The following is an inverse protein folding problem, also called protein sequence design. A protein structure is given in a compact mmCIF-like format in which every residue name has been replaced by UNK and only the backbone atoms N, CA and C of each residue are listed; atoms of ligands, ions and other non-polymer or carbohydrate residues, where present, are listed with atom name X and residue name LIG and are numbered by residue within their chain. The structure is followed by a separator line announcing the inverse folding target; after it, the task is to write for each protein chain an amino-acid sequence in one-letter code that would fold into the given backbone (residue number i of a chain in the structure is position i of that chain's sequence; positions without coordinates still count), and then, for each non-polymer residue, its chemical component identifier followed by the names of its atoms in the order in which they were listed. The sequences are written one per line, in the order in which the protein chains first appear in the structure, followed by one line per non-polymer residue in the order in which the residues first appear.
data_IF_571937843256
#
_entry.id   IF_571937843256
#
_cell.length_a   1.000
_cell.length_b   1.000
_cell.length_c   1.000
_cell.angle_alpha   90.00
_cell.angle_beta   90.00
_cell.angle_gamma   90.00
#
_symmetry.space_group_name_H-M   'P 1'
#
loop_
_entity.id
_entity.type
_entity.pdbx_description
1 polymer ?
#
# COMPACT_ATOMS: atom_id res chain seq x y z
N UNK A 1 -6.85 -10.57 22.15
CA UNK A 1 -6.68 -11.98 22.78
C UNK A 1 -7.30 -13.19 22.00
N UNK A 2 -7.34 -14.21 22.01
CA UNK A 2 -7.72 -15.47 21.25
C UNK A 2 -9.00 -16.14 21.96
N UNK A 3 -10.09 -15.64 21.58
CA UNK A 3 -10.94 -16.65 22.06
C UNK A 3 -11.92 -17.83 21.00
N UNK A 4 -12.67 -18.71 21.96
CA UNK A 4 -13.27 -19.69 20.49
C UNK A 4 -14.41 -19.77 21.98
N UNK A 5 -15.62 -20.96 21.01
CA UNK A 5 -16.56 -21.10 21.68
C UNK A 5 -16.10 -22.44 22.52
N UNK A 6 -16.30 -22.51 23.48
CA UNK A 6 -15.97 -23.98 24.17
C UNK A 6 -15.95 -25.27 23.69
N UNK A 7 -15.08 -26.11 23.20
CA UNK A 7 -15.07 -27.24 22.18
C UNK A 7 -15.12 -27.19 20.86
N UNK A 8 -14.78 -25.77 20.55
CA UNK A 8 -14.22 -25.49 19.29
C UNK A 8 -12.46 -25.64 18.72
N UNK A 9 -12.29 -26.02 17.55
CA UNK A 9 -10.90 -26.09 17.28
C UNK A 9 -9.90 -24.95 17.07
N UNK A 10 -11.06 -23.76 16.89
CA UNK A 10 -10.50 -22.56 16.00
C UNK A 10 -10.39 -21.37 16.70
N UNK A 11 -9.22 -20.81 17.37
CA UNK A 11 -9.51 -19.39 18.06
C UNK A 11 -9.50 -18.17 16.80
N UNK A 12 -10.41 -16.70 17.26
CA UNK A 12 -10.19 -15.74 16.79
C UNK A 12 -9.96 -15.00 17.58
N UNK A 13 -8.71 -13.88 17.06
CA UNK A 13 -8.27 -12.83 17.81
C UNK A 13 -9.30 -11.52 18.04
N UNK A 14 -9.60 -11.23 19.14
CA UNK A 14 -10.32 -10.33 19.50
C UNK A 14 -9.34 -9.08 20.00
N UNK A 15 -9.67 -8.13 19.31
CA UNK A 15 -8.84 -6.44 19.99
C UNK A 15 -9.75 -6.00 21.13
N UNK A 16 -9.00 -6.68 22.30
CA UNK A 16 -9.72 -5.98 23.47
C UNK A 16 -8.93 -4.82 24.13
N UNK A 17 -9.48 -3.45 24.62
CA UNK A 17 -9.20 -2.48 25.13
C UNK A 17 -8.56 -2.68 26.41
N UNK A 18 -7.00 -2.38 26.28
CA UNK A 18 -6.42 -2.35 27.39
C UNK A 18 -6.09 -0.78 27.90
N UNK A 19 -5.59 -0.40 29.15
CA UNK A 19 -5.33 0.60 29.48
C UNK A 19 -4.49 0.31 30.14
N UNK A 20 -2.94 1.13 30.71
CA UNK A 20 -1.64 0.51 31.69
C UNK A 20 -1.48 -0.89 32.06
N UNK A 21 -1.49 -1.41 30.87
CA UNK A 21 -1.21 -2.76 30.86
C UNK A 21 -2.51 -4.00 31.45
N UNK A 22 -3.48 -3.37 32.02
CA UNK A 22 -4.92 -3.94 32.25
C UNK A 22 -5.34 -3.86 30.92
N UNK A 23 -6.38 -4.88 31.18
CA UNK A 23 -7.91 -5.12 30.67
C UNK A 23 -9.25 -4.34 31.18
N UNK A 24 -9.68 -3.42 30.73
CA UNK A 24 -10.48 -2.61 31.19
C UNK A 24 -11.94 -2.67 31.11
N UNK A 25 -11.75 -4.02 30.04
CA UNK A 25 -13.15 -4.10 29.78
C UNK A 25 -13.96 -5.10 30.40
N UNK A 26 -15.49 -5.52 31.32
CA UNK A 26 -16.31 -6.26 31.86
C UNK A 26 -16.20 -7.64 30.64
N UNK A 27 -16.45 -8.89 31.51
CA UNK A 27 -16.43 -10.33 30.66
C UNK A 27 -17.42 -10.23 29.96
N UNK A 28 -18.37 -10.04 29.96
CA UNK A 28 -19.89 -9.79 29.20
C UNK A 28 -19.33 -8.51 28.25
N UNK A 29 -18.90 -7.63 28.08
CA UNK A 29 -18.47 -6.99 26.57
C UNK A 29 -17.59 -7.71 26.16
N UNK A 30 -16.34 -8.28 26.83
CA UNK A 30 -15.37 -8.93 25.58
C UNK A 30 -16.07 -10.12 24.99
N UNK A 31 -17.38 -10.78 26.01
CA UNK A 31 -17.92 -11.99 25.21
C UNK A 31 -18.68 -11.33 24.34
N UNK A 32 -19.36 -10.36 23.89
CA UNK A 32 -20.21 -8.83 23.13
C UNK A 32 -18.91 -9.03 21.96
N UNK A 33 -17.80 -8.72 22.31
CA UNK A 33 -16.73 -8.22 21.31
C UNK A 33 -16.62 -9.53 19.78
N UNK A 34 -16.52 -11.25 21.03
CA UNK A 34 -16.34 -12.13 20.77
C UNK A 34 -17.37 -12.51 19.45
N UNK A 35 -18.51 -12.65 20.23
CA UNK A 35 -19.71 -12.66 19.52
C UNK A 35 -19.40 -12.17 17.88
N UNK A 36 -20.10 -10.62 17.96
CA UNK A 36 -19.97 -9.57 16.93
C UNK A 36 -18.41 -10.41 16.05
N UNK A 37 -17.72 -10.53 16.37
CA UNK A 37 -16.51 -10.96 15.55
C UNK A 37 -16.35 -12.22 15.33
N UNK A 38 -17.16 -13.35 15.56
CA UNK A 38 -17.49 -14.41 15.22
C UNK A 38 -18.20 -14.35 13.95
N UNK A 39 -19.50 -13.88 14.36
CA UNK A 39 -21.07 -13.08 13.20
C UNK A 39 -20.11 -12.72 12.14
N UNK A 40 -19.02 -11.60 12.05
CA UNK A 40 -18.39 -11.43 10.64
C UNK A 40 -17.88 -12.21 10.13
N UNK A 41 -17.14 -13.09 11.06
CA UNK A 41 -16.26 -14.05 9.93
C UNK A 41 -16.83 -15.26 9.47
N UNK A 42 -17.90 -15.41 10.33
CA UNK A 42 -18.58 -17.17 10.15
C UNK A 42 -20.41 -17.05 9.80
N UNK A 43 -21.10 -15.51 9.85
CA UNK A 43 -22.46 -15.71 9.55
C UNK A 43 -23.27 -15.87 10.36
N UNK A 44 -23.21 -16.44 11.98
CA UNK A 44 -24.06 -17.28 12.87
C UNK A 44 -22.90 -16.92 13.84
N UNK A 45 -24.00 -16.93 15.66
CA UNK A 45 -23.90 -17.02 16.45
C UNK A 45 -23.98 -18.82 17.42
N UNK A 46 -23.43 -19.05 18.33
CA UNK A 46 -23.53 -20.11 19.14
C UNK A 46 -23.88 -19.84 20.00
N UNK A 47 -24.69 -20.57 21.09
CA UNK A 47 -24.63 -20.28 22.79
C UNK A 47 -24.15 -20.64 23.68
N UNK A 48 -22.74 -21.42 23.09
CA UNK A 48 -21.44 -21.62 24.13
C UNK A 48 -21.33 -20.63 24.72
N UNK A 49 -20.26 -21.17 26.14
CA UNK A 49 -19.64 -20.35 26.53
C UNK A 49 -17.86 -19.86 25.70
N UNK A 50 -17.98 -19.05 25.93
CA UNK A 50 -16.24 -18.09 25.66
C UNK A 50 -15.73 -18.41 26.02
N UNK A 51 -14.66 -19.05 25.96
CA UNK A 51 -12.92 -19.71 26.38
C UNK A 51 -11.80 -18.49 25.65
N UNK A 52 -11.29 -18.02 27.05
CA UNK A 52 -10.24 -17.39 26.45
C UNK A 52 -8.85 -18.38 26.26
N UNK A 53 -8.47 -18.78 24.87
CA UNK A 53 -7.14 -19.56 24.91
C UNK A 53 -5.98 -18.77 24.43
N UNK A 54 -5.56 -17.85 24.68
CA UNK A 54 -4.56 -16.87 24.76
C UNK A 54 -4.79 -15.47 25.11
N UNK A 55 -4.03 -15.12 25.64
CA UNK A 55 -3.53 -13.32 26.11
C UNK A 55 -2.55 -12.76 25.70
N UNK A 56 -2.51 -11.52 24.29
CA UNK A 56 -0.98 -11.35 23.90
C UNK A 56 -1.07 -9.50 24.35
N UNK A 57 0.12 -9.16 24.49
CA UNK A 57 0.76 -7.56 25.18
C UNK A 57 1.15 -6.90 24.49
N UNK A 58 1.15 -6.27 23.32
CA UNK A 58 1.78 -5.36 22.70
C UNK A 58 2.17 -4.10 23.27
N UNK A 59 3.50 -3.49 23.26
CA UNK A 59 3.67 -2.23 23.15
C UNK A 59 4.35 -1.82 22.20
N UNK A 60 3.91 -0.29 21.37
CA UNK A 60 4.66 0.17 20.37
C UNK A 60 4.69 1.36 21.07
N UNK A 61 6.05 2.03 20.37
CA UNK A 61 7.09 3.42 20.55
C UNK A 61 6.76 4.20 19.05
N UNK A 62 6.08 4.93 19.29
CA UNK A 62 6.43 5.90 18.23
C UNK A 62 8.49 6.16 18.12
N UNK A 63 8.36 5.63 16.66
CA UNK A 63 9.99 6.00 16.37
C UNK A 63 9.59 7.63 16.02
N UNK A 64 10.63 8.17 16.46
CA UNK A 64 10.64 9.73 15.27
C UNK A 64 10.37 9.80 14.10
N UNK A 65 9.43 10.79 13.57
CA UNK A 65 9.04 10.97 11.83
C UNK A 65 10.64 11.09 11.33
N UNK A 66 11.14 9.99 10.42
CA UNK A 66 12.09 10.49 9.48
C UNK A 66 10.93 11.57 8.45
N UNK A 67 11.86 13.01 8.72
CA UNK A 67 11.44 13.77 7.66
C UNK A 67 11.92 12.94 6.27
N UNK A 68 11.58 12.31 5.30
CA UNK A 68 11.92 11.82 4.43
C UNK A 68 12.14 13.19 3.44
N UNK A 69 13.53 13.05 2.70
CA UNK A 69 14.11 14.10 2.16
C UNK A 69 13.09 13.64 0.58
N UNK A 70 12.25 14.53 0.86
CA UNK A 70 10.94 14.23 -0.54
C UNK A 70 12.32 15.31 -1.21
N UNK A 71 13.09 14.47 -1.90
CA UNK A 71 14.18 15.03 -2.97
C UNK A 71 14.38 16.33 -3.34
N UNK A 72 15.26 17.25 -2.78
CA UNK A 72 15.54 18.28 -3.17
C UNK A 72 14.51 19.10 -4.77
N UNK A 73 13.78 19.75 -4.17
CA UNK A 73 13.25 20.26 -6.04
C UNK A 73 14.87 19.85 -7.05
N UNK A 74 14.55 19.79 -8.57
CA UNK A 74 14.92 19.52 -9.28
C UNK A 74 15.39 20.67 -9.70
N UNK A 75 16.77 21.40 -8.68
CA UNK A 75 17.54 22.60 -9.10
C UNK A 75 18.78 22.11 -9.32
N UNK A 76 18.81 21.83 -10.91
CA UNK A 76 19.96 21.77 -11.66
C UNK A 76 19.68 20.94 -12.76
N UNK A 77 18.98 21.55 -14.27
CA UNK A 77 20.14 21.34 -15.86
C UNK A 77 20.53 19.91 -15.77
N UNK A 78 19.39 18.94 -15.33
CA UNK A 78 19.28 17.58 -15.87
C UNK A 78 19.17 17.85 -17.84
N UNK A 79 20.32 17.89 -18.26
CA UNK A 79 20.58 17.81 -19.79
C UNK A 79 18.53 17.56 -20.41
N UNK A 80 18.02 18.76 -20.72
CA UNK A 80 16.60 17.68 -21.39
C UNK A 80 16.95 17.28 -22.72
N UNK A 81 17.59 16.44 -23.01
CA UNK A 81 17.70 15.49 -23.70
C UNK A 81 16.52 14.50 -24.00
N UNK A 82 15.71 15.23 -24.24
CA UNK A 82 14.48 13.89 -24.85
C UNK A 82 15.15 13.02 -26.14
N UNK A 83 16.11 12.29 -25.71
CA UNK A 83 16.27 11.47 -27.11
C UNK A 83 15.34 10.47 -26.86
N UNK A 84 14.79 10.20 -28.33
CA UNK A 84 14.17 9.40 -28.95
C UNK A 84 14.64 7.42 -29.09
N UNK A 85 13.91 6.96 -28.34
CA UNK A 85 14.28 5.27 -29.28
C UNK A 85 13.29 4.45 -29.39
N UNK A 86 14.44 3.70 -30.02
CA UNK A 86 12.88 2.95 -31.01
C UNK A 86 12.97 1.62 -30.09
N UNK A 87 12.15 1.21 -29.20
CA UNK A 87 11.52 0.14 -28.90
C UNK A 87 10.51 -0.21 -28.84
N UNK A 88 9.65 -1.31 -28.63
CA UNK A 88 8.94 -2.54 -28.51
C UNK A 88 7.25 -2.13 -28.15
N UNK A 89 6.67 -1.86 -28.73
CA UNK A 89 5.03 -1.59 -27.89
C UNK A 89 4.34 -2.76 -27.76
N UNK A 90 3.73 -2.80 -26.59
CA UNK A 90 3.23 -3.79 -26.52
C UNK A 90 1.53 -3.41 -26.54
N UNK A 91 1.21 -2.53 -26.37
CA UNK A 91 0.02 -1.92 -26.87
C UNK A 91 -0.01 -1.86 -28.06
N UNK A 92 0.81 -1.53 -29.28
CA UNK A 92 0.86 -1.64 -30.63
C UNK A 92 1.04 -2.83 -31.02
N UNK A 93 1.70 -3.59 -30.67
CA UNK A 93 2.22 -4.80 -31.31
C UNK A 93 3.12 -4.42 -32.20
N UNK A 94 3.84 -3.52 -31.83
CA UNK A 94 4.89 -2.94 -33.03
C UNK A 94 5.85 -2.21 -32.64
N UNK A 95 7.88 -2.01 -33.32
CA UNK A 95 8.27 -0.98 -32.73
C UNK A 95 7.62 0.20 -32.72
N UNK A 96 7.86 1.43 -31.92
CA UNK A 96 7.34 2.91 -31.42
C UNK A 96 8.91 3.75 -30.91
N UNK A 97 8.56 4.76 -30.85
CA UNK A 97 9.77 5.73 -30.55
C UNK A 97 9.22 6.18 -28.85
N UNK A 98 9.96 5.67 -28.01
CA UNK A 98 9.45 6.02 -26.83
C UNK A 98 10.66 7.22 -26.29
N UNK A 99 10.23 8.38 -25.74
CA UNK A 99 10.86 9.64 -25.33
C UNK A 99 11.73 8.76 -23.98
N UNK A 100 12.95 9.03 -23.48
CA UNK A 100 13.87 8.37 -22.64
C UNK A 100 13.82 9.87 -21.86
N UNK A 101 14.02 9.50 -20.62
CA UNK A 101 13.94 10.65 -19.46
C UNK A 101 14.41 10.13 -18.06
N UNK A 102 15.60 11.17 -17.43
CA UNK A 102 15.96 11.07 -16.37
C UNK A 102 14.44 11.28 -15.48
N UNK A 103 14.11 9.85 -14.30
CA UNK A 103 13.44 10.35 -13.24
C UNK A 103 13.63 11.67 -12.35
N UNK A 104 14.64 12.18 -12.42
CA UNK A 104 15.44 13.19 -11.99
C UNK A 104 14.60 14.90 -12.92
N UNK A 105 14.84 14.57 -13.92
CA UNK A 105 14.12 15.42 -14.62
C UNK A 105 12.99 15.96 -14.91
N UNK A 106 12.09 14.95 -14.29
CA UNK A 106 10.80 14.69 -14.82
C UNK A 106 9.90 15.82 -13.50
N UNK A 107 8.84 16.72 -14.04
CA UNK A 107 8.44 17.75 -12.92
C UNK A 107 7.63 16.92 -12.33
N UNK A 108 7.38 17.78 -10.40
CA UNK A 108 6.17 16.87 -9.61
C UNK A 108 5.29 17.37 -10.41
N UNK A 109 4.04 16.80 -10.16
CA UNK A 109 2.52 17.30 -10.56
C UNK A 109 2.31 17.42 -12.03
N UNK A 110 2.79 16.82 -12.75
CA UNK A 110 2.57 16.73 -14.00
C UNK A 110 2.39 15.51 -14.72
N UNK A 111 1.78 15.03 -15.32
CA UNK A 111 0.82 14.34 -16.07
C UNK A 111 1.67 13.79 -17.05
N UNK A 112 2.35 12.73 -17.55
CA UNK A 112 3.40 12.26 -19.13
C UNK A 112 2.34 11.06 -19.55
N UNK A 113 2.07 11.34 -20.86
CA UNK A 113 1.18 9.85 -21.52
C UNK A 113 2.64 8.94 -22.19
N UNK A 114 2.86 7.97 -22.30
CA UNK A 114 3.60 7.08 -22.70
C UNK A 114 3.38 7.21 -24.22
N UNK A 115 4.44 6.78 -25.03
CA UNK A 115 5.11 5.50 -24.94
C UNK A 115 6.51 6.40 -24.16
N UNK A 116 6.71 6.29 -22.89
CA UNK A 116 8.57 6.70 -22.28
C UNK A 116 8.74 5.75 -21.57
N UNK A 117 10.04 5.60 -21.62
CA UNK A 117 11.09 5.10 -20.42
C UNK A 117 11.80 5.93 -20.19
N UNK A 118 11.64 5.58 -18.63
CA UNK A 118 12.33 6.21 -17.27
C UNK A 118 13.74 5.96 -16.73
N UNK A 119 14.71 6.22 -16.54
CA UNK A 119 15.91 5.83 -16.42
C UNK A 119 15.71 6.01 -15.02
N UNK A 120 16.44 5.65 -14.34
CA UNK A 120 17.16 5.61 -12.92
C UNK A 120 18.02 5.07 -12.46
N UNK A 121 18.85 5.20 -11.38
CA UNK A 121 20.33 5.09 -10.85
C UNK A 121 20.11 3.02 -10.58
N UNK A 122 19.44 3.01 -10.20
CA UNK A 122 19.14 1.66 -9.93
C UNK A 122 17.52 1.05 -10.35
N UNK A 123 16.90 1.67 -11.22
CA UNK A 123 15.83 0.81 -11.85
C UNK A 123 15.75 2.10 -13.32
N UNK A 124 14.57 0.70 -14.37
CA UNK A 124 14.27 1.65 -15.65
C UNK A 124 12.44 1.36 -15.62
N UNK A 125 12.00 2.02 -15.45
CA UNK A 125 10.41 1.93 -15.82
C UNK A 125 10.09 2.14 -17.15
N UNK A 126 9.05 1.70 -17.76
CA UNK A 126 8.80 0.94 -18.62
C UNK A 126 7.45 1.64 -19.21
N UNK A 127 6.76 2.86 -20.30
CA UNK A 127 5.10 3.43 -19.42
C UNK A 127 4.85 2.90 -21.01
N UNK A 128 4.33 2.70 -21.75
CA UNK A 128 3.74 2.14 -23.00
C UNK A 128 2.58 3.46 -23.32
N UNK A 129 2.13 3.37 -24.79
CA UNK A 129 1.33 4.40 -25.12
C UNK A 129 -0.13 4.17 -24.37
N UNK A 130 -0.81 3.30 -23.89
CA UNK A 130 -1.90 2.65 -22.80
C UNK A 130 -1.62 3.13 -21.89
N UNK A 131 -0.44 3.62 -20.99
CA UNK A 131 -0.57 4.53 -19.45
C UNK A 131 -0.06 5.92 -19.85
N UNK A 132 0.05 6.27 -18.73
CA UNK A 132 0.41 7.80 -18.38
C UNK A 132 1.05 7.32 -16.38
N UNK A 133 2.10 8.41 -16.71
CA UNK A 133 3.05 8.30 -15.89
C UNK A 133 2.75 9.90 -14.61
N UNK A 134 2.85 10.19 -13.56
CA UNK A 134 3.17 10.83 -12.80
C UNK A 134 3.50 10.81 -11.75
N UNK A 135 4.63 12.00 -11.30
CA UNK A 135 5.15 12.08 -10.25
C UNK A 135 4.81 12.66 -9.34
N UNK A 136 4.68 12.27 -7.88
CA UNK A 136 4.27 12.61 -7.19
C UNK A 136 4.75 13.93 -5.78
N UNK A 137 4.34 14.18 -4.85
CA UNK A 137 4.97 15.18 -3.96
C UNK A 137 6.09 14.24 -3.34
N UNK A 138 5.53 13.59 -2.87
CA UNK A 138 7.16 12.72 -2.18
C UNK A 138 8.22 11.85 -3.20
N UNK A 139 8.04 11.98 -4.52
CA UNK A 139 8.33 11.82 -5.52
C UNK A 139 8.73 10.34 -6.40
N UNK A 140 7.61 9.76 -5.60
CA UNK A 140 7.02 8.58 -6.26
C UNK A 140 6.21 8.79 -7.42
N UNK A 141 6.72 7.78 -8.50
CA UNK A 141 6.07 7.04 -9.73
C UNK A 141 4.48 6.63 -9.52
N UNK A 142 3.30 7.13 -9.95
CA UNK A 142 2.01 6.33 -9.92
C UNK A 142 2.06 6.16 -11.66
N UNK A 143 1.74 5.36 -12.10
CA UNK A 143 1.53 4.86 -13.47
C UNK A 143 -0.30 4.33 -13.55
N UNK A 144 -0.79 4.92 -14.18
CA UNK A 144 -2.40 4.79 -14.91
C UNK A 144 -2.66 4.35 -16.11
N UNK A 145 -3.59 3.14 -15.86
CA UNK A 145 -4.15 2.46 -17.57
C UNK A 145 -4.83 3.45 -18.07
N UNK A 146 -4.63 4.02 -19.11
CA UNK A 146 -5.68 4.20 -19.83
C UNK A 146 -6.59 3.27 -20.70
N UNK A 147 -7.74 3.31 -19.46
CA UNK A 147 -9.30 2.83 -20.03
C UNK A 147 -9.15 2.94 -21.63
N UNK A 148 -9.29 1.93 -22.30
CA UNK A 148 -9.64 2.45 -23.59
C UNK A 148 -11.09 2.48 -24.19
N UNK A 149 -11.54 4.03 -24.15
CA UNK A 149 -13.39 4.05 -24.23
C UNK A 149 -14.00 3.15 -25.72
#
# INVERSE_FOLDING_TARGET
MDCRYLGQEYALTVDVPSAEGHIVEDPALIRAMFVSAHRKAFGYELNDAVEIVTARATVRRELGQFEGNVGAPADARAESGRTQVEAWSFAAGDFEQFSVLDRGAIPRAVELRGPIIVLEPTATTYVDQSFRLRKGLGGELTIYAELKS
#
